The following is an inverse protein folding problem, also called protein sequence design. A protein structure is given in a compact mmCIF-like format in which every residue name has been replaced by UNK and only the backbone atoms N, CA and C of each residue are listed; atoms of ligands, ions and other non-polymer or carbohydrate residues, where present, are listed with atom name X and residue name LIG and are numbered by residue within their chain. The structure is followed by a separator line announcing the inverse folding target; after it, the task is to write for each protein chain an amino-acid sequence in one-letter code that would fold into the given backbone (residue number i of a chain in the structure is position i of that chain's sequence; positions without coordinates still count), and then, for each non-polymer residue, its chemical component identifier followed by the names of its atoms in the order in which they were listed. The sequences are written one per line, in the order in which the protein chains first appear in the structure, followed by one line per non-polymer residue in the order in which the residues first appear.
data_IF_191465862635
#
_entry.id   IF_191465862635
#
_cell.length_a   1.000
_cell.length_b   1.000
_cell.length_c   1.000
_cell.angle_alpha   90.00
_cell.angle_beta   90.00
_cell.angle_gamma   90.00
#
_symmetry.space_group_name_H-M   'P 1'
#
loop_
_entity.id
_entity.type
_entity.pdbx_description
1 polymer ?
#
# COMPACT_ATOMS: atom_id res chain seq x y z
N UNK A 1 -21.39 -8.35 23.37
CA UNK A 1 -20.68 -7.54 23.58
C UNK A 1 -19.80 -7.67 22.65
N UNK A 2 -20.47 -6.70 21.07
CA UNK A 2 -20.10 -7.09 19.75
C UNK A 2 -18.74 -6.30 20.03
N UNK A 3 -17.75 -6.87 19.48
CA UNK A 3 -16.39 -6.57 19.35
C UNK A 3 -16.07 -5.94 18.16
N UNK A 4 -16.38 -4.95 18.06
CA UNK A 4 -16.47 -4.01 16.76
C UNK A 4 -14.84 -4.01 16.67
N UNK A 5 -14.37 -5.10 16.28
CA UNK A 5 -12.44 -4.76 15.67
C UNK A 5 -12.18 -3.44 14.95
N UNK A 6 -11.73 -2.58 16.15
CA UNK A 6 -11.19 -1.18 15.21
C UNK A 6 -10.11 -1.77 14.25
N UNK A 7 -10.57 -1.60 12.82
CA UNK A 7 -10.10 -2.05 12.07
C UNK A 7 -8.69 -0.88 11.60
N UNK A 8 -7.47 -1.62 12.17
CA UNK A 8 -7.36 -0.17 12.17
C UNK A 8 -5.86 -0.05 11.06
N UNK A 9 -6.63 0.82 10.44
CA UNK A 9 -6.50 1.42 8.63
C UNK A 9 -5.20 2.12 9.12
N UNK A 10 -5.06 2.66 10.02
CA UNK A 10 -3.79 3.57 9.88
C UNK A 10 -2.64 2.80 9.83
N UNK A 11 -2.24 1.42 10.36
CA UNK A 11 -0.83 0.74 9.95
C UNK A 11 -1.25 0.57 8.41
N UNK A 12 -1.88 0.13 7.34
CA UNK A 12 -2.70 0.13 5.80
C UNK A 12 -1.87 1.06 5.65
N UNK A 13 -2.57 2.74 6.04
CA UNK A 13 -2.02 3.72 5.48
C UNK A 13 -0.21 3.92 5.59
N UNK A 14 0.05 3.67 6.82
CA UNK A 14 1.75 3.15 6.83
C UNK A 14 2.30 2.76 5.92
N UNK A 15 2.01 1.37 5.48
CA UNK A 15 2.40 0.44 4.41
C UNK A 15 1.69 1.04 2.79
N UNK A 16 0.77 1.73 2.72
CA UNK A 16 0.55 2.50 1.63
C UNK A 16 1.68 3.69 1.28
N UNK A 17 2.47 4.38 1.95
CA UNK A 17 3.23 5.25 2.08
C UNK A 17 4.20 4.92 1.90
N UNK A 18 4.89 3.78 2.48
CA UNK A 18 5.80 3.15 2.20
C UNK A 18 6.16 2.59 1.06
N UNK A 19 4.96 1.84 0.43
CA UNK A 19 4.93 1.18 -0.88
C UNK A 19 4.72 2.26 -2.12
N UNK A 20 4.36 3.60 -1.81
CA UNK A 20 4.63 4.40 -2.96
C UNK A 20 5.83 5.49 -2.98
N UNK A 21 6.52 5.19 -1.73
CA UNK A 21 7.80 5.97 -1.88
C UNK A 21 8.92 4.96 -2.42
N UNK A 22 8.74 3.51 -2.61
CA UNK A 22 9.33 2.54 -3.51
C UNK A 22 8.82 2.92 -4.42
N UNK A 23 7.70 3.15 -5.24
CA UNK A 23 7.65 2.89 -6.75
C UNK A 23 8.30 4.32 -7.11
N UNK A 24 7.73 5.51 -6.12
CA UNK A 24 8.75 6.86 -7.00
C UNK A 24 10.47 6.64 -7.32
N UNK A 25 10.47 5.87 -6.03
CA UNK A 25 12.14 5.44 -6.34
C UNK A 25 12.59 4.41 -7.05
N UNK A 26 11.45 3.14 -7.46
CA UNK A 26 11.84 2.51 -9.17
C UNK A 26 11.49 3.18 -10.03
N UNK A 27 10.82 4.33 -9.99
CA UNK A 27 10.66 5.21 -11.23
C UNK A 27 11.99 5.77 -11.58
N UNK A 28 12.42 6.61 -10.52
CA UNK A 28 13.13 7.50 -10.55
C UNK A 28 14.89 6.67 -10.56
N UNK A 29 15.04 5.48 -10.57
CA UNK A 29 16.15 4.42 -10.98
C UNK A 29 15.87 4.02 -12.10
N UNK A 30 14.56 4.25 -12.72
CA UNK A 30 14.62 3.45 -14.05
C UNK A 30 14.31 1.91 -13.89
N UNK A 31 14.10 1.07 -13.38
CA UNK A 31 14.33 -0.57 -12.75
C UNK A 31 12.97 -0.67 -13.81
N UNK A 32 13.18 -1.79 -14.37
CA UNK A 32 12.87 -2.17 -15.69
C UNK A 32 11.73 -3.21 -15.14
N UNK A 33 11.90 -3.36 -13.65
CA UNK A 33 11.00 -4.24 -12.93
C UNK A 33 9.52 -3.50 -12.55
N UNK A 34 9.45 -1.90 -12.80
CA UNK A 34 8.71 -1.15 -11.57
C UNK A 34 7.35 -1.82 -12.03
N UNK A 35 7.12 -2.57 -13.14
CA UNK A 35 5.38 -3.14 -13.56
C UNK A 35 5.27 -4.23 -12.13
N UNK A 36 6.30 -4.76 -11.68
CA UNK A 36 6.28 -5.68 -10.45
C UNK A 36 6.06 -5.27 -8.88
N UNK A 37 6.14 -3.74 -8.89
CA UNK A 37 5.77 -3.03 -7.79
C UNK A 37 4.32 -2.25 -7.69
N UNK A 38 3.89 -2.15 -9.17
CA UNK A 38 2.30 -1.74 -9.21
C UNK A 38 1.45 -2.34 -8.34
N UNK A 39 1.37 -4.20 -8.59
CA UNK A 39 0.04 -4.57 -7.59
C UNK A 39 0.37 -5.00 -6.28
N UNK A 40 1.47 -4.36 -6.25
CA UNK A 40 1.83 -4.23 -4.13
C UNK A 40 1.30 -3.29 -3.85
N UNK A 41 2.01 -1.64 -4.17
CA UNK A 41 1.16 -0.55 -4.28
C UNK A 41 -0.03 -0.54 -4.09
N UNK A 42 -1.14 -0.76 -5.52
CA UNK A 42 -2.85 -1.21 -5.34
C UNK A 42 -3.19 -1.86 -4.61
N UNK A 43 -2.59 -2.88 -4.05
CA UNK A 43 -3.09 -3.51 -2.93
C UNK A 43 -2.89 -3.05 -1.47
N UNK A 44 -1.68 -2.52 -1.55
CA UNK A 44 -1.57 -1.63 -0.16
C UNK A 44 -2.79 -0.54 0.00
N UNK A 45 -2.76 0.27 -1.27
CA UNK A 45 -3.76 0.75 -1.54
C UNK A 45 -5.81 0.96 -1.20
N UNK A 46 -5.92 -0.38 -1.67
CA UNK A 46 -7.08 -1.36 -1.42
C UNK A 46 -7.38 -1.40 0.12
N UNK A 47 -6.46 -1.79 0.47
CA UNK A 47 -6.21 -2.11 1.84
C UNK A 47 -6.30 -1.04 2.68
N UNK A 48 -5.48 -0.15 2.68
CA UNK A 48 -5.61 1.35 3.12
C UNK A 48 -7.00 2.15 3.05
N UNK A 49 -7.45 1.85 1.65
CA UNK A 49 -9.04 2.45 1.71
C UNK A 49 -9.73 1.49 2.42
N UNK A 50 -9.57 0.36 2.74
CA UNK A 50 -10.66 -0.13 3.51
C UNK A 50 -11.77 -1.04 3.06
N UNK A 51 -11.61 -1.42 1.57
CA UNK A 51 -12.46 -1.23 0.65
C UNK A 51 -12.78 -2.91 0.86
N UNK A 52 -11.94 -4.00 1.44
CA UNK A 52 -12.01 -5.20 1.85
C UNK A 52 -11.70 -5.38 3.34
#
# INVERSE_FOLDING_TARGET
MEKTQKKNTGIWWLGFFVSTAALIAAIVLHWEYLTMIIPFVCTSFVKAMDII
#
